data_IF_560845718250
#
_entry.id   IF_560845718250
#
_cell.length_a   1.000
_cell.length_b   1.000
_cell.length_c   1.000
_cell.angle_alpha   90.00
_cell.angle_beta   90.00
_cell.angle_gamma   90.00
#
_symmetry.space_group_name_H-M   'P 1'
#
loop_
_entity.id
_entity.type
_entity.pdbx_description
1 polymer ?
#
# COMPACT_ATOMS: atom_id res chain seq x y z
N UNK A 1 46.98 -21.97 -32.67
CA UNK A 1 46.86 -20.72 -33.40
C UNK A 1 46.60 -20.26 -32.01
N UNK A 2 47.43 -19.70 -31.49
CA UNK A 2 47.56 -18.68 -30.41
C UNK A 2 46.55 -17.22 -30.39
N UNK A 3 45.44 -17.30 -29.87
CA UNK A 3 45.20 -15.81 -30.41
C UNK A 3 45.53 -14.47 -29.44
N UNK A 4 46.28 -14.28 -29.79
CA UNK A 4 47.20 -13.05 -29.16
C UNK A 4 46.10 -11.78 -29.04
N UNK A 5 45.63 -11.81 -27.52
CA UNK A 5 44.71 -10.71 -27.38
C UNK A 5 45.70 -9.01 -27.44
N UNK A 6 44.97 -8.17 -28.16
CA UNK A 6 45.53 -7.00 -28.32
C UNK A 6 45.86 -6.42 -26.77
N UNK A 7 46.57 -5.90 -27.15
CA UNK A 7 47.14 -5.02 -25.60
C UNK A 7 46.29 -3.72 -25.89
N UNK A 8 45.40 -3.71 -24.69
CA UNK A 8 45.05 -2.30 -24.12
C UNK A 8 46.06 -1.26 -23.44
N UNK A 9 46.69 -0.42 -24.33
CA UNK A 9 47.48 0.40 -23.73
C UNK A 9 46.53 1.56 -23.42
N UNK A 10 46.76 1.88 -21.55
CA UNK A 10 46.37 2.58 -20.81
C UNK A 10 45.92 3.86 -21.58
N UNK A 11 44.69 4.13 -21.70
CA UNK A 11 44.65 5.82 -22.27
C UNK A 11 44.74 6.65 -21.01
N UNK A 12 45.25 7.83 -21.40
CA UNK A 12 45.85 8.97 -20.89
C UNK A 12 44.06 9.36 -20.08
N UNK A 13 44.24 9.29 -18.79
CA UNK A 13 42.97 10.03 -18.51
C UNK A 13 42.52 11.08 -19.08
N UNK A 14 41.16 11.21 -19.38
CA UNK A 14 40.64 12.28 -19.95
C UNK A 14 39.42 12.68 -19.57
N UNK A 15 39.60 14.14 -18.80
CA UNK A 15 38.29 14.36 -18.24
C UNK A 15 36.83 14.45 -19.39
N UNK A 16 35.98 13.56 -19.41
CA UNK A 16 34.65 13.37 -19.83
C UNK A 16 34.06 14.62 -19.95
N UNK A 17 33.61 15.35 -21.31
CA UNK A 17 33.01 16.65 -20.95
C UNK A 17 31.46 16.26 -20.54
N UNK A 18 31.74 16.94 -19.44
CA UNK A 18 30.32 17.20 -18.23
C UNK A 18 30.12 18.27 -17.63
N UNK A 19 29.04 18.73 -16.91
CA UNK A 19 28.57 19.93 -16.87
C UNK A 19 29.87 20.00 -15.16
N UNK A 20 29.89 21.18 -14.98
CA UNK A 20 30.92 20.89 -13.89
C UNK A 20 30.80 21.07 -12.92
N UNK A 21 29.07 21.24 -12.67
CA UNK A 21 28.31 20.39 -11.37
C UNK A 21 28.41 19.30 -11.29
N UNK A 22 29.20 18.17 -11.35
CA UNK A 22 29.29 16.87 -11.13
C UNK A 22 28.62 16.80 -9.38
N UNK A 23 27.24 16.35 -9.63
CA UNK A 23 26.46 15.79 -8.41
C UNK A 23 26.61 14.36 -8.34
N UNK A 24 27.07 13.48 -7.27
CA UNK A 24 26.58 12.37 -7.16
C UNK A 24 24.78 11.56 -7.31
N UNK A 25 24.89 10.45 -7.85
CA UNK A 25 23.76 10.03 -7.98
C UNK A 25 22.77 9.99 -6.68
N UNK A 26 23.49 9.59 -5.27
CA UNK A 26 22.82 9.64 -4.03
C UNK A 26 22.68 11.39 -3.90
N UNK A 27 23.05 12.10 -4.36
CA UNK A 27 22.98 13.90 -4.29
C UNK A 27 21.71 13.85 -4.76
N UNK A 28 21.46 13.91 -6.30
CA UNK A 28 20.72 13.97 -6.82
C UNK A 28 19.51 13.35 -6.28
N UNK A 29 19.26 11.83 -5.96
CA UNK A 29 17.73 11.06 -5.47
C UNK A 29 17.63 11.57 -3.65
N UNK A 30 19.03 12.48 -3.53
CA UNK A 30 18.74 13.36 -2.09
C UNK A 30 17.81 14.71 -2.41
N UNK A 31 18.45 15.20 -3.86
CA UNK A 31 17.02 16.73 -4.32
C UNK A 31 16.08 16.11 -4.87
N UNK A 32 15.91 14.97 -5.45
CA UNK A 32 14.81 14.97 -5.62
C UNK A 32 13.69 14.92 -4.71
N UNK A 33 14.28 13.76 -3.59
CA UNK A 33 13.26 13.56 -2.39
C UNK A 33 13.01 14.81 -1.89
N UNK A 34 13.69 15.94 -2.07
CA UNK A 34 13.74 17.29 -1.26
C UNK A 34 12.39 17.83 -2.51
N UNK A 35 12.41 17.40 -3.42
CA UNK A 35 11.49 18.32 -4.73
C UNK A 35 9.64 17.81 -4.45
N UNK A 36 9.63 16.35 -4.06
CA UNK A 36 8.62 15.86 -4.36
C UNK A 36 7.94 16.36 -2.86
N UNK A 37 8.27 16.61 -1.58
CA UNK A 37 7.52 16.80 -0.79
C UNK A 37 6.43 17.98 -1.36
N UNK A 38 6.59 18.68 -2.31
CA UNK A 38 5.53 19.84 -2.72
C UNK A 38 4.42 18.99 -3.12
N UNK A 39 4.37 17.94 -3.80
CA UNK A 39 3.27 17.14 -4.29
C UNK A 39 2.35 16.60 -3.10
N UNK A 40 3.20 15.86 -2.64
CA UNK A 40 3.02 14.90 -1.23
C UNK A 40 2.10 15.72 -0.61
N UNK A 41 2.56 17.23 -0.20
CA UNK A 41 1.85 18.31 0.79
C UNK A 41 0.42 18.14 0.10
N UNK A 42 0.70 18.83 -1.28
CA UNK A 42 -0.33 19.22 -1.55
C UNK A 42 -1.70 17.99 -2.35
N UNK A 43 -1.16 17.10 -2.35
CA UNK A 43 -1.85 15.51 -1.66
C UNK A 43 -2.61 15.69 -0.71
N UNK A 44 -1.66 15.70 0.51
CA UNK A 44 -2.58 15.74 1.84
C UNK A 44 -3.50 16.00 1.99
N UNK A 45 -3.41 17.46 1.83
CA UNK A 45 -4.13 18.98 1.82
C UNK A 45 -5.02 18.59 1.25
N UNK A 46 -5.26 18.30 -0.05
CA UNK A 46 -6.16 17.65 -0.85
C UNK A 46 -7.34 16.24 -0.03
N UNK A 47 -6.95 15.19 0.35
CA UNK A 47 -7.26 14.32 1.45
C UNK A 47 -7.60 14.81 2.47
N UNK A 48 -7.01 15.47 3.34
CA UNK A 48 -7.76 16.19 5.07
C UNK A 48 -9.20 16.82 4.22
N UNK A 49 -8.93 17.86 3.17
CA UNK A 49 -9.64 18.56 2.94
C UNK A 49 -11.26 18.03 2.62
N UNK A 50 -11.02 16.89 1.74
CA UNK A 50 -12.35 15.86 0.80
C UNK A 50 -12.52 15.51 2.27
N UNK A 51 -11.36 14.74 3.26
CA UNK A 51 -12.47 13.99 4.39
C UNK A 51 -13.28 14.90 5.27
N UNK A 52 -12.11 15.91 5.72
CA UNK A 52 -13.51 16.68 6.67
C UNK A 52 -14.87 17.66 5.57
N UNK A 53 -15.00 17.71 4.76
CA UNK A 53 -16.26 17.73 3.94
C UNK A 53 -16.90 16.61 3.67
N UNK A 54 -16.17 15.32 3.66
CA UNK A 54 -17.08 13.95 3.62
C UNK A 54 -17.57 13.83 5.35
N UNK A 55 -16.86 13.92 6.27
CA UNK A 55 -16.75 13.82 7.51
C UNK A 55 -18.44 14.95 8.31
N UNK A 56 -18.39 15.90 7.77
CA UNK A 56 -20.08 16.86 7.82
C UNK A 56 -20.88 15.64 7.40
N UNK A 57 -21.00 14.89 6.85
CA UNK A 57 -22.02 14.40 6.00
C UNK A 57 -22.27 12.65 6.67
N UNK A 58 -20.71 12.30 7.31
CA UNK A 58 -20.81 11.26 7.73
C UNK A 58 -20.82 11.08 9.60
N UNK A 59 -20.84 12.41 9.93
CA UNK A 59 -21.36 12.18 11.53
C UNK A 59 -22.61 12.23 11.76
N UNK A 60 -23.64 12.62 11.13
CA UNK A 60 -24.87 12.88 11.55
C UNK A 60 -25.52 11.35 11.16
N UNK A 61 -25.27 10.50 10.14
CA UNK A 61 -25.73 9.48 9.75
C UNK A 61 -25.06 8.24 10.44
N UNK A 62 -23.91 8.72 10.92
CA UNK A 62 -23.40 7.38 11.83
C UNK A 62 -23.94 7.28 13.18
N UNK A 63 -24.23 8.78 14.01
CA UNK A 63 -24.49 8.89 15.14
C UNK A 63 -26.46 8.50 14.95
N UNK A 64 -27.24 8.71 13.88
CA UNK A 64 -28.51 8.26 13.35
C UNK A 64 -28.38 6.80 13.56
N UNK A 65 -27.39 6.04 12.57
CA UNK A 65 -27.42 4.87 12.74
C UNK A 65 -27.18 3.84 14.11
N UNK A 66 -26.38 4.46 14.06
CA UNK A 66 -26.03 4.08 15.89
C UNK A 66 -27.00 3.74 16.90
N UNK A 67 -27.86 5.10 16.90
CA UNK A 67 -29.24 5.57 17.87
C UNK A 67 -29.82 4.48 17.39
N UNK A 68 -30.61 4.19 15.92
CA UNK A 68 -31.70 3.09 15.48
C UNK A 68 -30.86 1.52 15.61
N UNK A 69 -29.80 1.35 15.32
CA UNK A 69 -29.30 0.09 16.00
C UNK A 69 -29.18 -0.07 17.35
N UNK A 70 -28.93 0.44 17.99
CA UNK A 70 -29.36 0.60 19.74
C UNK A 70 -30.85 0.45 20.10
N UNK A 71 -31.64 1.01 19.66
CA UNK A 71 -32.59 1.13 19.90
C UNK A 71 -33.23 -0.26 19.60
N UNK A 72 -32.98 -0.54 18.35
CA UNK A 72 -33.61 -2.09 18.04
C UNK A 72 -33.13 -2.94 18.64
N UNK A 73 -32.03 -3.08 19.23
CA UNK A 73 -31.49 -3.85 19.56
C UNK A 73 -31.33 -4.35 21.67
N UNK A 74 -31.87 -2.97 22.09
CA UNK A 74 -32.39 -2.78 23.60
C UNK A 74 -33.84 -3.40 22.79
N UNK A 75 -34.60 -3.82 21.84
CA UNK A 75 -35.92 -4.62 21.60
C UNK A 75 -35.99 -6.32 21.83
N UNK A 76 -34.71 -6.86 21.92
CA UNK A 76 -34.26 -8.43 21.69
C UNK A 76 -33.55 -8.24 22.84
N UNK A 77 -32.74 -7.36 23.34
CA UNK A 77 -31.49 -7.85 24.58
C UNK A 77 -31.42 -6.79 25.09
N UNK A 78 -32.75 -6.72 26.61
CA UNK A 78 -32.32 -5.93 27.47
C UNK A 78 -31.26 -5.65 28.44
N UNK A 79 -30.58 -4.55 27.70
CA UNK A 79 -29.31 -4.28 28.41
C UNK A 79 -29.10 -2.80 28.64
N UNK A 80 -27.62 -2.69 29.25
CA UNK A 80 -27.53 -0.99 29.33
C UNK A 80 -27.48 0.19 28.41
N UNK A 81 -27.88 0.85 28.14
CA UNK A 81 -28.47 1.96 27.08
C UNK A 81 -27.13 2.60 26.75
N UNK A 82 -26.14 1.82 26.52
CA UNK A 82 -24.61 2.27 26.29
C UNK A 82 -24.73 3.25 24.51
N UNK A 83 -25.39 2.19 24.06
CA UNK A 83 -25.83 2.26 22.34
C UNK A 83 -26.47 3.64 22.15
N UNK A 84 -27.37 3.71 22.65
CA UNK A 84 -28.30 4.71 22.43
C UNK A 84 -28.00 6.42 23.29
N UNK A 85 -27.45 5.98 24.09
CA UNK A 85 -26.75 7.58 25.18
C UNK A 85 -25.79 7.91 24.58
N UNK A 86 -24.66 7.24 23.57
CA UNK A 86 -23.90 8.10 22.64
C UNK A 86 -24.59 9.01 21.97
N UNK A 87 -25.70 8.48 20.66
CA UNK A 87 -26.16 9.46 19.89
C UNK A 87 -26.76 10.49 20.77
N UNK A 88 -27.65 10.20 21.52
CA UNK A 88 -28.57 11.02 22.29
C UNK A 88 -27.74 11.92 22.96
N UNK A 89 -26.45 11.74 24.26
CA UNK A 89 -25.74 12.72 24.44
C UNK A 89 -24.50 13.62 23.33
N UNK A 90 -24.61 13.51 22.02
CA UNK A 90 -24.14 13.92 21.28
C UNK A 90 -25.30 15.06 20.31
N UNK A 91 -26.85 14.56 20.15
CA UNK A 91 -27.76 15.95 20.08
C UNK A 91 -28.16 16.88 21.03
N UNK A 92 -27.92 16.19 22.59
CA UNK A 92 -28.39 17.50 23.65
C UNK A 92 -27.11 18.33 23.33
N UNK A 93 -25.67 18.10 23.07
CA UNK A 93 -24.55 19.07 22.60
C UNK A 93 -25.01 19.56 21.75
N UNK A 94 -25.64 19.12 20.96
CA UNK A 94 -25.73 20.20 19.57
C UNK A 94 -26.88 20.90 19.37
N UNK A 95 -27.95 20.76 19.73
CA UNK A 95 -29.03 21.57 20.34
C UNK A 95 -29.10 22.51 20.41
N UNK A 96 -28.17 23.21 21.37
CA UNK A 96 -28.20 24.62 21.47
C UNK A 96 -27.67 25.56 20.80
N UNK A 97 -27.08 25.14 19.92
CA UNK A 97 -25.60 25.55 18.72
C UNK A 97 -26.97 25.13 17.43
N UNK A 98 -28.13 24.34 17.52
CA UNK A 98 -28.42 24.47 16.21
C UNK A 98 -30.08 25.62 16.39
N UNK A 99 -30.55 25.51 17.83
CA UNK A 99 -31.48 26.28 18.17
C UNK A 99 -31.50 27.34 19.25
N UNK A 100 -30.52 28.47 18.55
CA UNK A 100 -29.39 29.41 18.85
C UNK A 100 -30.97 30.31 18.64
N UNK A 101 -31.72 31.04 20.00
CA UNK A 101 -32.22 32.47 20.18
C UNK A 101 -31.37 33.45 19.01
N UNK A 102 -31.70 34.80 18.83
CA UNK A 102 -31.22 35.36 18.01
C UNK A 102 -30.24 35.95 18.21
N UNK A 103 -29.54 35.96 19.61
CA UNK A 103 -27.96 36.62 20.07
C UNK A 103 -26.67 35.30 19.36
N UNK A 104 -25.73 36.27 18.68
CA UNK A 104 -24.63 35.77 18.10
C UNK A 104 -23.73 34.60 18.77
N UNK A 105 -23.33 33.83 17.96
CA UNK A 105 -22.44 32.70 18.96
C UNK A 105 -21.35 32.87 19.40
N UNK A 106 -20.93 32.72 20.49
CA UNK A 106 -19.67 32.80 21.08
C UNK A 106 -18.51 32.14 19.98
N UNK A 107 -17.37 32.37 19.86
CA UNK A 107 -16.31 31.71 19.43
C UNK A 107 -16.28 30.38 20.17
N UNK A 108 -16.01 30.26 21.43
CA UNK A 108 -16.23 28.81 21.86
C UNK A 108 -17.16 28.08 21.81
N UNK A 109 -18.23 28.34 21.85
CA UNK A 109 -19.87 27.99 20.33
C UNK A 109 -19.20 27.19 19.30
N UNK A 110 -18.85 28.17 18.33
CA UNK A 110 -18.51 28.05 17.21
C UNK A 110 -17.84 26.96 16.86
N UNK A 111 -16.30 26.85 17.76
CA UNK A 111 -15.55 26.05 18.07
C UNK A 111 -16.06 24.46 18.10
N UNK A 112 -16.80 24.24 19.26
CA UNK A 112 -17.36 23.08 19.72
C UNK A 112 -18.41 22.45 18.43
N UNK A 113 -19.01 23.17 18.32
CA UNK A 113 -20.21 22.86 17.35
C UNK A 113 -19.38 22.50 15.97
N UNK A 114 -18.49 23.10 15.36
CA UNK A 114 -17.01 21.96 14.55
C UNK A 114 -16.86 21.00 14.81
N UNK A 115 -16.25 21.05 15.99
CA UNK A 115 -15.69 19.70 16.69
C UNK A 115 -16.49 18.41 16.58
N UNK A 116 -17.74 18.95 17.22
CA UNK A 116 -18.99 17.77 17.44
C UNK A 116 -19.10 17.90 16.03
N UNK A 117 -19.35 18.08 14.84
CA UNK A 117 -19.60 18.05 13.59
C UNK A 117 -18.46 17.06 12.77
N UNK A 118 -17.18 17.12 12.88
CA UNK A 118 -16.05 16.83 11.98
C UNK A 118 -15.57 15.92 12.50
N UNK A 119 -15.22 15.64 13.78
CA UNK A 119 -14.16 14.51 14.95
C UNK A 119 -15.16 13.20 14.80
N UNK A 120 -16.14 13.12 15.07
CA UNK A 120 -16.72 11.46 15.23
C UNK A 120 -16.74 11.01 13.89
N UNK A 121 -17.21 11.65 12.69
CA UNK A 121 -16.75 11.17 11.44
C UNK A 121 -15.90 11.02 10.54
N UNK A 122 -14.77 12.04 11.25
CA UNK A 122 -12.98 11.04 10.92
C UNK A 122 -13.23 10.36 11.57
N UNK A 123 -13.18 10.20 13.04
CA UNK A 123 -13.20 9.21 14.15
C UNK A 123 -12.93 7.68 12.93
N UNK A 124 -14.97 7.83 12.76
CA UNK A 124 -15.85 6.44 11.89
C UNK A 124 -14.65 6.10 10.47
N UNK A 125 -14.35 6.89 9.85
CA UNK A 125 -13.60 7.00 8.69
C UNK A 125 -12.28 6.88 8.68
N UNK A 126 -11.82 6.83 9.89
CA UNK A 126 -9.92 6.65 10.20
C UNK A 126 -10.51 5.13 10.86
N UNK A 127 -11.56 4.26 11.56
CA UNK A 127 -11.81 3.17 11.97
C UNK A 127 -12.36 2.47 11.10
N UNK A 128 -13.16 2.94 9.80
CA UNK A 128 -13.62 2.26 8.21
C UNK A 128 -12.07 1.75 7.33
N UNK A 129 -10.89 2.76 7.80
CA UNK A 129 -9.78 2.60 6.74
C UNK A 129 -8.79 2.02 7.58
N UNK A 130 -8.85 1.67 8.32
CA UNK A 130 -7.59 1.13 9.39
C UNK A 130 -8.33 -0.98 9.53
N UNK A 131 -9.66 -0.69 9.68
CA UNK A 131 -10.36 -1.66 9.43
C UNK A 131 -10.24 -2.85 7.49
N UNK A 132 -10.33 -1.59 6.84
CA UNK A 132 -10.07 -2.34 5.48
C UNK A 132 -8.57 -2.58 5.36
N UNK A 133 -7.60 -1.60 6.00
CA UNK A 133 -6.01 -2.05 5.55
C UNK A 133 -5.72 -3.18 6.24
N UNK A 134 -6.78 -3.59 7.47
CA UNK A 134 -6.02 -4.73 8.04
C UNK A 134 -6.60 -5.94 7.14
N UNK A 135 -7.57 -6.00 6.82
CA UNK A 135 -8.88 -7.02 6.16
C UNK A 135 -7.64 -7.42 4.64
N UNK A 136 -7.35 -5.99 4.07
CA UNK A 136 -6.69 -6.35 2.69
C UNK A 136 -4.96 -7.18 3.27
N UNK A 137 -4.45 -6.99 4.46
CA UNK A 137 -3.82 -7.53 4.70
C UNK A 137 -3.44 -8.75 4.93
N UNK A 138 -5.03 -9.15 5.56
CA UNK A 138 -4.77 -10.74 5.79
C UNK A 138 -5.36 -11.28 4.75
N UNK A 139 -6.06 -10.76 4.05
CA UNK A 139 -6.34 -11.41 2.51
C UNK A 139 -5.15 -12.04 1.84
N UNK A 140 -4.00 -11.40 2.05
CA UNK A 140 -2.61 -11.06 1.35
C UNK A 140 -2.45 -11.59 0.12
N UNK A 141 -1.91 -12.62 -0.37
CA UNK A 141 -1.02 -12.21 -1.96
C UNK A 141 -1.72 -13.62 -2.57
N UNK A 142 -2.71 -14.86 -1.36
CA UNK A 142 -2.98 -15.83 -1.99
C UNK A 142 -3.62 -16.28 -3.04
N UNK A 143 -4.85 -15.01 -3.09
CA UNK A 143 -6.12 -14.73 -3.89
C UNK A 143 -5.61 -14.37 -5.20
N UNK A 144 -4.56 -13.80 -5.36
CA UNK A 144 -4.25 -12.91 -6.75
C UNK A 144 -3.09 -14.45 -7.49
N UNK A 145 -2.72 -14.84 -6.46
CA UNK A 145 -1.72 -16.14 -7.12
C UNK A 145 -2.67 -17.59 -7.77
N UNK A 146 -3.70 -17.36 -6.66
CA UNK A 146 -4.52 -18.82 -7.38
C UNK A 146 -5.49 -18.12 -8.27
N UNK A 147 -5.24 -16.68 -8.64
CA UNK A 147 -6.32 -16.06 -9.88
C UNK A 147 -6.00 -16.45 -10.97
N UNK A 148 -3.94 -16.15 -11.02
CA UNK A 148 -2.95 -16.05 -12.10
C UNK A 148 -2.75 -18.09 -12.35
N UNK A 149 -3.56 -18.60 -11.62
CA UNK A 149 -3.48 -20.35 -11.51
C UNK A 149 -2.02 -20.65 -11.32
N UNK A 150 -1.20 -19.84 -10.41
CA UNK A 150 0.30 -20.24 -9.87
C UNK A 150 0.25 -21.80 -8.96
N UNK A 151 1.36 -22.44 -9.31
CA UNK A 151 1.85 -23.54 -8.77
C UNK A 151 3.03 -23.50 -8.03
N UNK A 152 3.36 -24.56 -7.08
CA UNK A 152 4.63 -24.86 -6.86
C UNK A 152 6.24 -25.31 -7.37
N UNK A 153 6.94 -24.90 -7.58
CA UNK A 153 8.02 -25.68 -8.30
C UNK A 153 8.12 -27.17 -8.41
N UNK A 154 8.25 -27.86 -9.17
CA UNK A 154 8.48 -28.84 -9.38
C UNK A 154 9.60 -29.86 -8.57
N UNK A 155 10.12 -30.80 -7.95
CA UNK A 155 10.62 -31.35 -7.29
C UNK A 155 11.48 -32.20 -8.30
N UNK A 156 11.29 -32.71 -9.48
CA UNK A 156 11.59 -33.72 -10.63
C UNK A 156 12.32 -32.79 -11.56
N UNK A 157 12.06 -31.07 -11.66
CA UNK A 157 12.55 -30.08 -12.59
C UNK A 157 13.91 -29.37 -12.16
N UNK A 158 15.22 -29.63 -12.70
CA UNK A 158 16.59 -28.71 -12.29
C UNK A 158 16.26 -27.26 -12.48
N UNK A 159 15.86 -27.03 -13.40
CA UNK A 159 15.74 -25.90 -13.36
C UNK A 159 14.83 -24.72 -12.77
N UNK A 160 13.54 -25.34 -12.65
CA UNK A 160 12.64 -24.96 -10.92
C UNK A 160 13.21 -25.18 -10.20
N UNK A 161 14.50 -25.99 -9.79
CA UNK A 161 14.92 -26.13 -8.05
C UNK A 161 16.18 -24.91 -8.10
N UNK A 162 16.72 -24.88 -9.56
CA UNK A 162 18.11 -23.76 -9.45
C UNK A 162 17.22 -22.51 -9.49
N UNK A 163 16.32 -22.26 -9.99
CA UNK A 163 15.33 -20.92 -9.84
C UNK A 163 15.52 -20.68 -8.36
N UNK A 164 14.85 -21.87 -7.18
CA UNK A 164 14.82 -21.71 -5.64
C UNK A 164 15.76 -21.43 -5.09
N UNK A 165 17.15 -21.89 -6.16
CA UNK A 165 18.10 -21.91 -5.14
C UNK A 165 18.85 -20.35 -5.61
N UNK A 166 18.79 -19.34 -6.69
CA UNK A 166 18.80 -18.61 -6.93
C UNK A 166 18.50 -17.34 -6.12
N UNK A 167 16.81 -17.45 -5.87
CA UNK A 167 16.18 -16.84 -5.14
C UNK A 167 16.48 -17.16 -3.46
N UNK A 168 16.70 -18.03 -3.66
CA UNK A 168 17.66 -18.04 -1.94
C UNK A 168 19.24 -17.32 -1.67
N UNK A 169 19.79 -17.62 -3.00
CA UNK A 169 21.20 -16.89 -2.58
C UNK A 169 21.00 -15.34 -3.17
N UNK A 170 19.86 -14.72 -3.46
CA UNK A 170 19.39 -13.45 -3.44
C UNK A 170 19.40 -13.01 -2.22
N UNK A 171 18.32 -13.83 -1.96
CA UNK A 171 17.67 -13.51 -0.67
C UNK A 171 18.93 -13.06 0.38
N UNK A 172 19.88 -13.97 0.60
CA UNK A 172 20.61 -14.43 2.06
C UNK A 172 22.19 -12.77 1.26
N UNK A 173 21.63 -12.74 0.10
CA UNK A 173 22.72 -11.63 -0.40
C UNK A 173 22.28 -10.34 0.50
N UNK A 174 21.13 -10.20 -0.11
CA UNK A 174 20.39 -8.33 0.55
C UNK A 174 19.93 -8.73 1.88
N UNK A 175 20.22 -9.65 2.39
CA UNK A 175 19.88 -10.12 4.07
C UNK A 175 18.48 -9.96 4.60
N UNK A 176 17.51 -10.56 3.59
CA UNK A 176 16.47 -10.75 3.38
C UNK A 176 15.97 -12.25 3.85
N UNK A 177 15.03 -12.55 4.49
CA UNK A 177 14.46 -13.65 4.25
C UNK A 177 13.95 -14.43 2.82
N UNK A 178 14.23 -15.69 2.77
CA UNK A 178 13.79 -16.00 1.46
C UNK A 178 12.44 -15.84 1.10
N UNK A 179 12.21 -15.34 -0.15
CA UNK A 179 11.10 -15.66 -0.56
C UNK A 179 10.24 -16.80 -0.63
N UNK A 180 8.70 -16.91 -0.74
CA UNK A 180 8.54 -18.32 -1.55
C UNK A 180 8.58 -17.64 -2.96
N UNK A 181 8.48 -18.60 -3.61
CA UNK A 181 8.88 -19.18 -5.29
C UNK A 181 7.73 -19.88 -5.91
N UNK A 182 6.70 -18.97 -6.95
CA UNK A 182 5.65 -20.00 -7.54
C UNK A 182 5.94 -19.74 -9.03
N UNK A 183 5.68 -20.95 -9.70
CA UNK A 183 5.92 -20.51 -11.47
C UNK A 183 4.24 -20.30 -11.85
N UNK A 184 4.21 -19.86 -13.52
CA UNK A 184 3.33 -19.63 -13.83
C UNK A 184 3.29 -20.32 -15.32
N UNK A 185 2.71 -21.08 -15.60
CA UNK A 185 2.52 -21.82 -16.76
C UNK A 185 2.09 -20.85 -17.85
N UNK A 186 3.31 -19.71 -18.18
CA UNK A 186 2.74 -18.83 -19.46
C UNK A 186 3.91 -18.84 -20.83
N UNK A 187 3.44 -18.59 -21.88
CA UNK A 187 4.18 -18.43 -22.76
C UNK A 187 5.21 -16.95 -23.29
N UNK A 188 5.02 -16.67 -22.02
CA UNK A 188 5.79 -14.89 -21.77
C UNK A 188 6.32 -15.01 -21.14
N UNK A 189 7.84 -14.96 -21.35
CA UNK A 189 8.78 -14.88 -20.14
C UNK A 189 8.64 -13.37 -19.52
N UNK A 190 8.57 -13.63 -18.02
CA UNK A 190 8.06 -12.80 -16.96
C UNK A 190 8.74 -12.91 -15.88
N UNK A 191 9.19 -11.80 -14.66
CA UNK A 191 8.87 -12.55 -13.41
C UNK A 191 9.21 -11.10 -12.41
N UNK A 192 8.17 -11.44 -11.63
CA UNK A 192 7.75 -10.30 -10.43
C UNK A 192 7.50 -10.43 -9.41
N UNK A 193 7.36 -9.85 -8.17
CA UNK A 193 7.53 -9.63 -6.76
C UNK A 193 6.19 -9.58 -6.34
N UNK A 194 5.62 -10.05 -5.46
CA UNK A 194 4.23 -9.75 -5.10
C UNK A 194 4.04 -9.91 -3.33
N UNK A 195 3.39 -9.03 -2.50
CA UNK A 195 3.46 -9.55 -0.84
C UNK A 195 3.06 -7.75 -0.58
N UNK A 196 2.88 -7.52 0.34
CA UNK A 196 2.41 -6.37 1.88
C UNK A 196 4.21 -6.15 1.96
N UNK A 197 5.23 -7.29 1.61
CA UNK A 197 6.68 -6.56 2.85
C UNK A 197 7.75 -7.84 2.48
N UNK A 198 9.03 -7.61 2.91
CA UNK A 198 9.86 -8.88 2.90
C UNK A 198 9.25 -10.03 3.61
N UNK A 199 9.07 -10.34 4.90
CA UNK A 199 8.00 -11.42 5.19
C UNK A 199 7.10 -12.16 4.74
N UNK A 200 6.24 -11.48 3.68
CA UNK A 200 4.90 -12.54 2.95
C UNK A 200 5.33 -12.01 1.36
N UNK A 201 6.55 -11.97 0.87
CA UNK A 201 7.12 -11.88 -0.23
C UNK A 201 7.08 -13.09 -1.01
N UNK A 202 6.55 -12.67 -2.07
CA UNK A 202 6.32 -14.14 -3.08
C UNK A 202 6.98 -13.74 -4.51
N UNK A 203 8.01 -14.33 -5.10
CA UNK A 203 8.85 -14.59 -6.62
C UNK A 203 7.60 -15.38 -7.18
N UNK A 204 7.19 -14.71 -7.98
CA UNK A 204 6.42 -15.61 -9.38
C UNK A 204 7.27 -15.18 -10.61
N UNK A 205 8.03 -16.10 -11.18
CA UNK A 205 8.07 -17.19 -12.36
C UNK A 205 7.43 -17.30 -13.82
N UNK A 206 7.57 -16.95 -14.56
CA UNK A 206 6.98 -17.77 -15.84
C UNK A 206 7.95 -18.99 -16.25
N UNK A 207 7.20 -20.28 -17.00
CA UNK A 207 7.80 -20.96 -17.05
C UNK A 207 8.85 -20.88 -18.61
N UNK A 208 8.17 -19.77 -19.26
CA UNK A 208 9.18 -19.00 -20.50
C UNK A 208 10.10 -18.78 -20.22
N UNK A 209 10.37 -17.62 -18.95
CA UNK A 209 11.31 -17.15 -18.59
C UNK A 209 12.71 -18.51 -18.24
N UNK A 210 12.41 -19.12 -17.76
CA UNK A 210 13.55 -20.32 -17.65
C UNK A 210 13.75 -21.03 -18.55
N UNK A 211 12.95 -21.46 -19.73
CA UNK A 211 13.45 -21.88 -21.00
C UNK A 211 13.79 -21.01 -21.81
N UNK A 212 14.03 -19.53 -21.62
CA UNK A 212 14.68 -18.54 -22.63
C UNK A 212 16.24 -17.93 -22.29
N UNK A 213 16.23 -18.01 -20.44
CA UNK A 213 17.28 -17.25 -19.86
C UNK A 213 18.31 -18.22 -19.11
N UNK A 214 19.28 -18.10 -19.33
CA UNK A 214 20.40 -18.29 -18.39
C UNK A 214 20.60 -18.21 -17.40
N UNK A 215 21.24 -18.85 -16.49
CA UNK A 215 21.40 -18.68 -14.75
C UNK A 215 21.50 -17.77 -14.67
N UNK A 216 22.98 -16.72 -15.29
CA UNK A 216 23.49 -14.87 -15.18
C UNK A 216 22.17 -14.55 -15.01
N UNK A 217 21.65 -14.58 -16.18
CA UNK A 217 20.46 -13.61 -16.58
C UNK A 217 19.55 -13.87 -15.72
N UNK A 218 18.92 -15.28 -15.42
CA UNK A 218 18.40 -15.42 -14.42
C UNK A 218 18.52 -14.71 -12.90
N UNK A 219 20.04 -14.72 -12.45
CA UNK A 219 20.23 -14.11 -11.15
C UNK A 219 20.22 -12.58 -11.42
N UNK A 220 20.66 -12.20 -12.38
CA UNK A 220 20.30 -11.09 -12.84
C UNK A 220 19.13 -9.86 -12.64
N UNK A 221 18.31 -10.74 -13.44
CA UNK A 221 16.28 -10.55 -13.42
C UNK A 221 15.85 -10.68 -11.83
N UNK A 222 16.28 -11.64 -10.54
CA UNK A 222 16.11 -11.50 -9.57
C UNK A 222 16.71 -11.03 -8.39
N UNK A 223 18.08 -10.62 -8.44
CA UNK A 223 18.94 -9.35 -8.03
C UNK A 223 18.19 -8.33 -7.65
N UNK A 224 17.43 -7.37 -9.17
CA UNK A 224 16.70 -6.63 -9.02
C UNK A 224 15.35 -6.44 -8.53
N UNK A 225 14.56 -8.23 -8.27
CA UNK A 225 13.37 -8.09 -7.82
C UNK A 225 13.47 -8.67 -6.42
N UNK A 226 14.87 -8.32 -5.56
CA UNK A 226 14.67 -8.61 -4.79
C UNK A 226 15.61 -7.81 -4.16
N UNK A 227 16.30 -6.80 -4.68
CA UNK A 227 16.44 -5.31 -4.39
C UNK A 227 15.64 -4.26 -4.33
N UNK A 228 14.47 -4.61 -5.30
CA UNK A 228 13.30 -4.02 -4.90
C UNK A 228 12.36 -4.14 -3.56
N UNK A 229 12.22 -5.82 -3.20
CA UNK A 229 11.49 -6.19 -1.91
C UNK A 229 12.40 -5.24 -1.17
N UNK A 230 13.73 -4.95 -1.16
CA UNK A 230 14.39 -4.67 0.41
C UNK A 230 14.41 -3.18 0.46
N UNK A 231 14.63 -2.19 -0.29
CA UNK A 231 13.88 -1.05 -0.77
C UNK A 231 12.17 -0.98 -0.88
N UNK A 232 11.51 -2.04 0.22
CA UNK A 232 10.14 -1.65 0.25
C UNK A 232 9.30 -1.51 -0.97
N UNK A 233 9.62 -1.56 -2.08
CA UNK A 233 8.69 -1.63 -3.14
C UNK A 233 7.62 -1.91 -3.29
N UNK A 234 7.43 -3.20 -2.48
CA UNK A 234 6.10 -3.94 -2.40
C UNK A 234 5.29 -3.17 -1.18
N UNK A 235 5.34 -2.36 -0.37
CA UNK A 235 4.70 -2.07 0.57
C UNK A 235 3.93 -0.84 0.22
N UNK A 236 4.83 0.07 -1.45
CA UNK A 236 4.20 0.90 -1.79
C UNK A 236 3.16 0.12 -2.80
N UNK A 237 3.85 -0.65 -3.61
CA UNK A 237 2.58 -1.15 -4.59
C UNK A 237 1.31 -1.83 -3.67
N UNK A 238 1.49 -2.32 -2.72
CA UNK A 238 0.39 -2.93 -1.99
C UNK A 238 -0.29 -1.46 -1.34
N UNK A 239 -0.02 -0.65 -0.94
CA UNK A 239 -0.76 0.57 -0.92
C UNK A 239 -1.95 1.30 -2.03
N UNK A 240 -0.74 1.03 -2.90
CA UNK A 240 -1.46 1.61 -4.54
C UNK A 240 -2.33 0.58 -4.74
N UNK A 241 -2.31 -0.39 -4.27
CA UNK A 241 -3.66 -1.98 -4.48
C UNK A 241 -4.55 -1.83 -3.87
N UNK A 242 -4.27 -1.04 -2.74
CA UNK A 242 -5.42 -1.61 -1.76
C UNK A 242 -6.22 -0.30 -1.70
N UNK A 243 -5.50 0.93 -2.41
CA UNK A 243 -6.70 2.32 -2.83
C UNK A 243 -7.63 1.52 -3.91
N UNK A 244 -7.25 0.78 -4.95
CA UNK A 244 -7.54 0.57 -6.23
C UNK A 244 -9.35 -0.90 -5.73
N UNK A 245 -8.81 -1.56 -5.19
CA UNK A 245 -9.75 -2.64 -4.34
C UNK A 245 -10.48 -2.52 -3.44
N UNK A 246 -10.75 -1.18 -2.86
CA UNK A 246 -11.34 -0.16 -1.81
C UNK A 246 -12.43 0.17 -2.57
N UNK A 247 -11.73 1.08 -3.66
CA UNK A 247 -12.90 1.78 -5.34
C UNK A 247 -13.45 0.25 -5.80
N UNK A 248 -13.37 -0.49 -6.09
CA UNK A 248 -13.41 -1.79 -6.75
C UNK A 248 -14.58 -2.72 -5.69
N UNK A 249 -14.31 -2.70 -4.29
CA UNK A 249 -15.40 -2.98 -3.54
C UNK A 249 -16.43 -1.90 -3.69
N UNK A 250 -16.53 -0.63 -3.47
CA UNK A 250 -18.16 0.40 -3.35
C UNK A 250 -18.10 -0.15 -4.52
N UNK A 251 -17.39 -0.03 -5.96
CA UNK A 251 -18.19 -0.44 -7.38
C UNK A 251 -19.07 -1.71 -7.30
N UNK A 252 -18.79 -2.66 -6.46
CA UNK A 252 -19.20 -4.37 -6.95
C UNK A 252 -20.52 -3.98 -5.19
N UNK A 253 -20.52 -3.30 -5.12
CA UNK A 253 -21.11 -2.97 -3.60
C UNK A 253 -22.87 -2.12 -4.29
N UNK A 254 -22.20 -1.24 -5.49
CA UNK A 254 -23.34 -0.28 -5.73
C UNK A 254 -23.78 -1.05 -7.76
N UNK A 255 -23.18 -2.41 -7.64
CA UNK A 255 -24.15 -2.63 -9.13
C UNK A 255 -25.07 -4.08 -8.16
#
# INVERSE_FOLDING_TARGET
MTMQMPSVEPRPWAPVPGPVDRTSFFEEQARHRRSTWRLTALCLGAVVLMGLVVSVIVTPLAMGQLGFVGGALELFLPGPDILTAIPRGYFDLLAPMMHQDQRPATFGQVVVGWALLLLPGVAVMLLIWTWLRWLFLRAGVGGALLSLGAREPRAGDLEEQQLVNVVAEMAVAAGLPPPRVVLLDSDVPNAAAIGSGPHDATVVVSRRLLDEFDRDQTQAALGHLIGSIGNGDLRIAFAIVSVYQTFGLLCTLLD
#
